data_IF_358668932693
#
_entry.id   IF_358668932693
#
_cell.length_a   1.000
_cell.length_b   1.000
_cell.length_c   1.000
_cell.angle_alpha   90.00
_cell.angle_beta   90.00
_cell.angle_gamma   90.00
#
_symmetry.space_group_name_H-M   'P 1'
#
loop_
_entity.id
_entity.type
_entity.pdbx_description
1 polymer ?
#
# COMPACT_ATOMS: atom_id res chain seq x y z
N UNK A 1 -3.76 24.16 2.68
CA UNK A 1 -4.56 23.31 1.22
C UNK A 1 -4.87 22.44 1.03
N UNK A 2 -6.35 22.45 0.91
CA UNK A 2 -7.21 21.33 1.04
C UNK A 2 -7.01 19.84 0.91
N UNK A 3 -6.71 19.04 1.25
CA UNK A 3 -6.49 17.64 1.19
C UNK A 3 -7.65 16.99 0.82
N UNK A 4 -9.00 17.40 0.69
CA UNK A 4 -10.25 16.39 0.58
C UNK A 4 -10.35 15.75 -1.03
N UNK A 5 -10.46 15.00 -1.33
CA UNK A 5 -10.67 14.24 -2.28
C UNK A 5 -12.03 14.46 -3.41
N UNK A 6 -13.20 14.81 -2.73
CA UNK A 6 -14.06 15.68 -3.52
C UNK A 6 -15.01 16.22 -3.03
N UNK A 7 -15.12 17.74 -3.94
CA UNK A 7 -15.63 19.15 -3.37
C UNK A 7 -17.11 18.70 -3.21
N UNK A 8 -17.71 17.53 -3.00
CA UNK A 8 -19.18 17.52 -3.70
C UNK A 8 -19.99 17.02 -2.27
N UNK A 9 -18.95 16.53 -1.10
CA UNK A 9 -19.91 16.08 -0.39
C UNK A 9 -19.66 17.11 1.00
N UNK A 10 -21.14 17.57 0.58
CA UNK A 10 -22.06 18.26 1.83
C UNK A 10 -22.16 18.16 3.03
N UNK A 11 -22.26 17.26 3.60
CA UNK A 11 -22.57 15.80 4.51
C UNK A 11 -21.52 15.12 4.83
N UNK A 12 -20.97 14.69 6.49
CA UNK A 12 -19.86 13.89 6.85
C UNK A 12 -20.59 12.42 6.65
N UNK A 13 -21.53 12.10 6.06
CA UNK A 13 -21.99 10.82 5.93
C UNK A 13 -21.46 10.18 4.40
N UNK A 14 -20.71 9.06 4.90
CA UNK A 14 -20.41 7.73 4.22
C UNK A 14 -21.86 7.47 3.59
N UNK A 15 -22.18 7.55 2.39
CA UNK A 15 -23.54 7.45 1.82
C UNK A 15 -24.26 5.52 2.29
N UNK A 16 -25.21 5.05 2.78
CA UNK A 16 -25.28 3.77 3.31
C UNK A 16 -25.34 2.75 1.72
N UNK A 17 -25.36 3.39 1.02
CA UNK A 17 -24.97 2.20 -0.42
C UNK A 17 -23.59 1.15 -0.22
N UNK A 18 -22.58 2.78 0.26
CA UNK A 18 -21.64 2.37 -0.03
C UNK A 18 -20.84 1.20 0.96
N UNK A 19 -21.56 1.53 2.23
CA UNK A 19 -20.90 0.46 3.54
C UNK A 19 -22.20 -0.66 2.93
N UNK A 20 -23.24 -0.88 2.51
CA UNK A 20 -23.54 -1.72 1.98
C UNK A 20 -23.08 -2.81 1.25
N UNK A 21 -22.21 -1.90 0.05
CA UNK A 21 -21.19 -2.78 -0.95
C UNK A 21 -20.27 -2.81 -0.81
N UNK A 22 -19.50 -2.37 0.56
CA UNK A 22 -18.32 -2.72 1.08
C UNK A 22 -18.57 -3.83 1.75
N UNK A 23 -19.53 -4.06 2.46
CA UNK A 23 -19.94 -4.87 3.35
C UNK A 23 -20.13 -6.57 2.71
N UNK A 24 -20.95 -6.35 1.25
CA UNK A 24 -21.21 -7.15 0.37
C UNK A 24 -19.70 -7.73 -0.16
N UNK A 25 -19.09 -6.95 -0.28
CA UNK A 25 -17.67 -7.30 -0.99
C UNK A 25 -16.61 -7.81 0.08
N UNK A 26 -16.80 -7.71 1.12
CA UNK A 26 -15.92 -8.41 2.31
C UNK A 26 -16.91 -9.44 2.93
N UNK A 27 -17.91 -9.62 2.53
CA UNK A 27 -18.45 -10.78 2.84
C UNK A 27 -18.45 -11.81 2.20
N UNK A 28 -18.14 -11.38 0.50
CA UNK A 28 -17.34 -12.50 -0.58
C UNK A 28 -16.54 -12.86 -0.42
N UNK A 29 -15.79 -11.67 -0.45
CA UNK A 29 -14.45 -12.09 -0.32
C UNK A 29 -13.73 -13.08 1.09
N UNK A 30 -14.58 -12.41 2.25
CA UNK A 30 -14.49 -14.00 3.07
C UNK A 30 -14.86 -15.16 2.86
N UNK A 31 -16.11 -15.85 2.19
CA UNK A 31 -16.31 -16.78 1.99
C UNK A 31 -15.84 -17.41 1.46
N UNK A 32 -14.78 -16.50 -0.10
CA UNK A 32 -13.83 -16.93 -1.30
C UNK A 32 -12.50 -17.52 -0.38
N UNK A 33 -12.07 -17.22 0.53
CA UNK A 33 -10.77 -17.29 0.73
C UNK A 33 -11.16 -18.44 2.21
N UNK A 34 -12.34 -18.75 2.67
CA UNK A 34 -12.35 -19.65 3.22
C UNK A 34 -13.02 -20.97 2.74
N UNK A 35 -13.46 -21.08 1.43
CA UNK A 35 -13.20 -22.09 0.47
C UNK A 35 -11.69 -22.17 0.13
N UNK A 36 -11.06 -21.57 -0.36
CA UNK A 36 -9.92 -21.50 -1.10
C UNK A 36 -8.65 -21.69 -0.36
N UNK A 37 -8.41 -21.06 0.99
CA UNK A 37 -7.48 -21.35 1.94
C UNK A 37 -7.78 -22.04 3.20
N UNK A 38 -8.98 -22.21 3.10
CA UNK A 38 -9.57 -23.10 4.67
C UNK A 38 -9.60 -22.04 5.77
N UNK A 39 -9.52 -22.90 6.64
CA UNK A 39 -10.11 -22.52 8.00
C UNK A 39 -9.50 -20.81 8.93
N UNK A 40 -9.97 -19.65 8.96
CA UNK A 40 -9.82 -18.61 9.56
C UNK A 40 -8.85 -19.08 10.51
N UNK A 41 -8.89 -20.38 11.36
CA UNK A 41 -8.20 -19.98 12.36
C UNK A 41 -6.38 -20.71 11.81
N UNK A 42 -5.93 -21.39 10.94
CA UNK A 42 -5.06 -21.46 10.23
C UNK A 42 -4.70 -20.28 9.83
N UNK A 43 -5.14 -19.61 9.51
CA UNK A 43 -4.45 -18.23 9.19
C UNK A 43 -3.91 -17.26 10.34
N UNK A 44 -4.18 -17.10 11.45
CA UNK A 44 -3.99 -16.79 12.76
C UNK A 44 -2.22 -16.55 13.02
N UNK A 45 -1.54 -17.51 12.52
CA UNK A 45 -0.03 -17.38 12.43
C UNK A 45 0.59 -16.75 11.33
N UNK A 46 -0.51 -16.19 10.32
CA UNK A 46 -0.21 -15.13 9.64
C UNK A 46 -0.69 -13.61 9.37
N UNK A 47 -0.75 -13.70 10.46
CA UNK A 47 -1.82 -12.16 10.85
C UNK A 47 -0.43 -11.09 10.14
N UNK A 48 0.81 -11.64 10.45
CA UNK A 48 1.81 -10.24 9.69
C UNK A 48 1.70 -10.22 8.43
N UNK A 49 1.41 -11.53 7.53
CA UNK A 49 1.40 -11.20 5.96
C UNK A 49 -0.34 -10.21 5.72
N UNK A 50 -1.60 -10.42 6.45
CA UNK A 50 -2.67 -10.45 6.63
C UNK A 50 -2.57 -8.41 6.26
N UNK A 51 -1.70 -8.40 8.00
CA UNK A 51 -1.60 -6.58 7.86
C UNK A 51 -0.80 -6.00 6.80
N UNK A 52 0.51 -6.32 6.13
CA UNK A 52 0.70 -6.45 4.77
C UNK A 52 -0.01 -6.12 3.70
N UNK A 53 -0.75 -7.02 3.73
CA UNK A 53 -1.55 -6.71 2.72
C UNK A 53 -2.98 -5.73 2.96
N UNK A 54 -2.90 -5.19 3.87
CA UNK A 54 -3.48 -4.04 4.24
C UNK A 54 -3.06 -3.04 4.06
N UNK A 55 -2.05 -2.89 4.69
CA UNK A 55 -1.33 -1.65 4.59
C UNK A 55 -0.57 -1.23 3.20
N UNK A 56 -0.59 -2.35 2.46
CA UNK A 56 0.14 -2.49 1.10
C UNK A 56 -0.76 -1.90 0.11
N UNK A 57 -1.79 -1.95 -0.01
CA UNK A 57 -3.06 -2.11 -0.65
C UNK A 57 -3.94 -0.28 -0.77
N UNK A 58 -3.84 -0.14 0.67
CA UNK A 58 -3.94 1.16 1.13
C UNK A 58 -2.92 2.55 1.08
N UNK A 59 -1.67 1.80 0.87
CA UNK A 59 -0.40 3.10 0.04
C UNK A 59 -0.68 2.78 -1.37
N UNK A 60 -0.98 1.57 -1.90
CA UNK A 60 -1.22 1.44 -3.83
C UNK A 60 -2.28 2.69 -3.83
N UNK A 61 -3.49 2.23 -3.45
CA UNK A 61 -4.64 3.14 -4.13
C UNK A 61 -4.42 4.45 -3.68
N UNK A 62 -3.85 5.39 -2.48
CA UNK A 62 -3.55 6.79 -2.47
C UNK A 62 -2.61 6.99 -3.07
N UNK A 63 -1.66 5.82 -3.66
CA UNK A 63 -0.52 6.50 -4.48
C UNK A 63 -0.70 6.79 -6.33
N UNK A 64 -1.56 5.98 -6.57
CA UNK A 64 -2.57 5.73 -7.59
C UNK A 64 -3.51 7.14 -7.73
N UNK A 65 -4.13 7.40 -7.01
CA UNK A 65 -5.07 8.56 -6.54
C UNK A 65 -4.12 10.07 -6.56
N UNK A 66 -2.97 9.80 -6.40
CA UNK A 66 -2.08 11.19 -5.94
C UNK A 66 -1.60 11.62 -7.23
N UNK A 67 -0.50 10.18 -7.80
CA UNK A 67 -0.57 10.38 -9.34
C UNK A 67 -2.12 11.22 -10.49
N UNK A 68 -3.24 10.77 -10.18
CA UNK A 68 -4.14 11.17 -10.94
C UNK A 68 -4.21 12.77 -10.47
N UNK A 69 -3.98 12.99 -9.22
CA UNK A 69 -3.73 14.76 -9.42
C UNK A 69 -3.15 15.41 -9.49
N UNK A 70 -1.80 14.80 -9.43
CA UNK A 70 -0.71 15.54 -10.02
C UNK A 70 -0.35 16.13 -11.45
N UNK A 71 -1.09 14.98 -11.96
CA UNK A 71 -0.72 15.05 -13.67
C UNK A 71 -1.80 15.74 -14.37
N UNK A 72 -3.06 15.65 -13.86
CA UNK A 72 -4.71 16.26 -14.29
C UNK A 72 -5.01 15.82 -15.29
N UNK A 73 -6.03 15.93 -15.89
CA UNK A 73 -7.09 15.13 -16.80
C UNK A 73 -6.95 15.05 -18.43
N UNK A 74 -6.08 15.93 -18.68
CA UNK A 74 -5.97 15.71 -20.23
C UNK A 74 -4.92 14.29 -20.75
N UNK A 75 -5.41 13.79 -21.44
CA UNK A 75 -5.55 12.41 -21.50
C UNK A 75 -3.82 12.24 -22.23
N UNK A 76 -3.83 12.98 -23.41
CA UNK A 76 -2.66 12.98 -24.23
C UNK A 76 -1.55 13.64 -22.89
N UNK A 77 -1.22 14.48 -22.46
CA UNK A 77 -0.45 14.89 -21.32
C UNK A 77 -0.22 13.67 -20.39
N UNK A 78 -1.28 13.30 -19.88
CA UNK A 78 -1.03 12.34 -18.78
C UNK A 78 -0.56 11.13 -19.49
N UNK A 79 -0.76 10.67 -20.61
CA UNK A 79 -0.05 9.08 -21.23
C UNK A 79 1.05 9.52 -21.26
N UNK A 80 1.39 10.64 -21.50
CA UNK A 80 2.98 10.55 -21.45
C UNK A 80 4.02 10.43 -20.52
N UNK A 81 3.20 11.31 -19.68
CA UNK A 81 3.77 11.12 -17.95
C UNK A 81 3.83 10.26 -17.85
N UNK A 82 2.61 9.57 -17.45
CA UNK A 82 2.40 7.74 -16.86
C UNK A 82 3.01 6.79 -18.02
N UNK A 83 3.66 7.16 -19.16
CA UNK A 83 4.32 6.38 -20.12
C UNK A 83 5.61 6.54 -19.06
N UNK A 84 6.12 8.05 -18.78
CA UNK A 84 7.76 7.99 -18.72
C UNK A 84 7.77 7.11 -16.95
N UNK A 85 6.84 7.68 -16.13
CA UNK A 85 6.43 7.13 -14.81
C UNK A 85 6.48 5.59 -14.65
N UNK A 86 6.40 5.06 -15.81
CA UNK A 86 6.19 3.50 -15.55
C UNK A 86 7.69 2.74 -15.94
N UNK A 87 8.11 4.07 -17.05
CA UNK A 87 9.72 3.41 -17.06
C UNK A 87 10.62 3.38 -16.39
N UNK A 88 10.24 5.00 -15.43
CA UNK A 88 11.38 5.30 -14.88
C UNK A 88 11.31 4.22 -13.39
N UNK A 89 10.12 3.48 -13.19
CA UNK A 89 9.48 2.73 -11.98
C UNK A 89 10.09 1.51 -12.70
N UNK A 90 9.77 1.10 -13.43
CA UNK A 90 10.28 -0.73 -14.34
C UNK A 90 11.95 0.01 -14.15
N UNK A 91 12.40 1.48 -14.51
CA UNK A 91 13.90 0.93 -14.50
C UNK A 91 14.40 0.74 -13.11
N UNK A 92 13.76 1.61 -12.23
CA UNK A 92 14.18 1.28 -10.56
C UNK A 92 14.13 0.01 -10.38
N UNK A 93 12.60 -0.70 -10.57
CA UNK A 93 12.62 -1.99 -10.19
C UNK A 93 13.45 -3.11 -10.47
N UNK A 94 13.55 -2.78 -11.98
CA UNK A 94 15.15 -3.69 -12.72
C UNK A 94 16.42 -3.40 -11.71
N UNK A 95 16.81 -2.26 -11.26
CA UNK A 95 18.37 -1.96 -10.70
C UNK A 95 18.16 -2.72 -9.70
N UNK A 96 16.89 -2.60 -8.79
CA UNK A 96 16.66 -3.18 -7.28
C UNK A 96 16.64 -4.27 -7.32
N UNK A 97 15.60 -5.36 -8.50
CA UNK A 97 16.27 -6.62 -8.51
C UNK A 97 17.38 -7.39 -8.77
N UNK A 98 18.35 -6.54 -9.74
CA UNK A 98 19.71 -6.58 -9.60
C UNK A 98 20.47 -7.06 -8.62
N UNK A 99 19.96 -6.38 -7.71
CA UNK A 99 20.96 -5.97 -6.33
C UNK A 99 21.04 -6.78 -5.22
N UNK A 100 21.35 -7.48 -4.58
CA UNK A 100 20.84 -8.28 -3.37
C UNK A 100 20.26 -7.60 -2.01
N UNK A 101 18.60 -8.23 -1.86
CA UNK A 101 18.07 -7.32 -0.88
C UNK A 101 18.10 -7.17 0.30
N UNK A 102 18.66 -6.23 0.51
CA UNK A 102 18.85 -6.14 2.47
C UNK A 102 17.74 -7.10 3.37
N UNK A 103 18.50 -6.72 4.36
CA UNK A 103 17.96 -8.05 5.12
C UNK A 103 16.40 -7.09 5.78
N UNK A 104 15.64 -8.28 5.96
CA UNK A 104 14.15 -7.73 6.45
C UNK A 104 14.23 -6.15 7.36
N UNK A 105 15.05 -5.90 8.61
CA UNK A 105 14.93 -4.86 9.43
C UNK A 105 15.36 -3.53 8.81
N UNK A 106 16.00 -3.70 7.72
CA UNK A 106 16.51 -2.48 7.10
C UNK A 106 15.54 -2.19 6.06
N UNK A 107 14.62 -3.04 5.34
CA UNK A 107 13.62 -2.72 4.58
C UNK A 107 12.57 -2.52 5.18
N UNK A 108 12.06 -2.71 6.59
CA UNK A 108 10.81 -1.92 7.36
C UNK A 108 11.70 0.02 7.90
N UNK A 109 12.67 -0.42 7.86
CA UNK A 109 13.55 0.91 8.02
C UNK A 109 12.79 1.81 6.85
N UNK A 110 13.29 1.21 5.04
CA UNK A 110 13.29 2.32 3.83
C UNK A 110 11.80 2.05 4.14
N UNK A 111 10.59 1.06 4.36
CA UNK A 111 9.58 1.51 3.93
C UNK A 111 9.18 2.75 5.19
N UNK A 112 9.43 2.67 6.61
CA UNK A 112 8.80 3.96 7.48
C UNK A 112 9.69 4.90 7.28
N UNK A 113 10.64 5.48 6.89
CA UNK A 113 11.65 6.19 6.46
C UNK A 113 10.74 6.81 4.28
N UNK A 114 10.30 5.67 4.01
CA UNK A 114 9.86 6.51 2.54
C UNK A 114 8.17 6.58 3.04
N UNK A 115 7.48 6.33 4.09
CA UNK A 115 6.11 6.88 4.34
C UNK A 115 6.37 8.13 5.02
N UNK A 116 7.57 8.55 5.78
CA UNK A 116 7.91 9.71 6.29
C UNK A 116 7.71 10.60 5.28
N UNK A 117 8.65 10.50 4.07
CA UNK A 117 9.05 11.27 3.35
C UNK A 117 7.79 11.44 2.54
N UNK A 118 6.49 10.78 2.30
CA UNK A 118 5.86 10.90 1.58
C UNK A 118 4.85 11.47 2.06
N UNK A 119 4.67 11.47 3.66
CA UNK A 119 4.28 12.07 4.73
C UNK A 119 4.50 13.78 4.71
N UNK A 120 5.84 14.10 4.53
CA UNK A 120 6.62 15.47 4.81
C UNK A 120 6.26 15.89 3.28
N UNK A 121 6.59 15.62 2.00
CA UNK A 121 6.30 16.62 0.74
C UNK A 121 5.16 16.44 0.70
N UNK A 122 4.76 17.56 0.50
CA UNK A 122 3.54 17.77 0.11
C UNK A 122 2.57 18.34 -1.52
N UNK A 123 1.94 17.74 -1.82
CA UNK A 123 1.83 17.77 -3.49
C UNK A 123 2.05 19.15 -3.79
N UNK A 124 1.45 20.30 -2.85
CA UNK A 124 1.99 21.52 -3.63
C UNK A 124 3.14 21.97 -3.88
N UNK A 125 4.47 21.46 -3.27
CA UNK A 125 5.88 21.09 -3.25
C UNK A 125 6.29 20.40 -4.85
N UNK A 126 5.60 19.88 -4.72
CA UNK A 126 5.43 18.61 -6.30
C UNK A 126 4.81 19.25 -7.55
N UNK A 127 3.93 20.19 -7.12
CA UNK A 127 3.01 21.32 -8.27
C UNK A 127 3.79 22.26 -8.54
N UNK A 128 4.77 22.88 -7.90
CA UNK A 128 5.68 23.67 -8.02
C UNK A 128 6.66 23.24 -9.04
N UNK A 129 7.16 22.15 -9.07
CA UNK A 129 8.38 21.75 -10.05
C UNK A 129 8.24 21.49 -11.55
N UNK A 130 9.09 21.58 -12.83
CA UNK A 130 8.75 21.14 -13.71
C UNK A 130 8.03 19.88 -13.90
N UNK A 131 7.95 19.66 -15.02
CA UNK A 131 7.09 18.56 -15.26
C UNK A 131 8.25 17.28 -15.02
N UNK A 132 9.27 16.83 -15.54
CA UNK A 132 10.18 15.91 -15.41
C UNK A 132 10.59 15.76 -14.15
N UNK A 133 10.86 16.97 -13.13
CA UNK A 133 11.68 16.93 -12.02
C UNK A 133 10.26 16.27 -11.10
N UNK A 134 8.76 16.94 -11.29
CA UNK A 134 7.83 16.30 -10.58
C UNK A 134 7.34 15.22 -11.02
N UNK A 135 7.64 14.28 -12.01
CA UNK A 135 7.39 13.03 -12.54
C UNK A 135 8.57 12.75 -11.31
N UNK A 136 9.66 12.49 -11.47
CA UNK A 136 10.77 12.25 -11.01
C UNK A 136 10.99 11.82 -9.53
N UNK A 137 10.22 13.27 -8.45
CA UNK A 137 10.28 13.23 -7.45
C UNK A 137 8.91 12.52 -6.64
N UNK A 138 7.66 12.50 -7.80
CA UNK A 138 6.89 11.57 -7.37
C UNK A 138 6.82 10.12 -7.65
N UNK A 139 7.55 9.71 -8.57
CA UNK A 139 7.88 8.81 -8.51
C UNK A 139 8.80 7.85 -7.39
N UNK A 140 9.55 8.63 -6.81
CA UNK A 140 10.52 8.19 -5.74
C UNK A 140 9.95 8.42 -5.06
N UNK A 141 8.95 9.34 -4.47
CA UNK A 141 8.24 9.47 -2.80
C UNK A 141 7.16 8.43 -2.76
N UNK A 142 6.36 8.27 -4.38
CA UNK A 142 5.00 6.90 -3.82
C UNK A 142 5.89 6.02 -4.00
N UNK A 143 6.82 5.46 -4.80
CA UNK A 143 6.94 3.95 -5.01
C UNK A 143 8.50 3.20 -4.02
N UNK A 144 8.77 4.75 -3.24
CA UNK A 144 9.68 3.48 -2.41
C UNK A 144 9.33 3.07 -1.15
N UNK A 145 8.23 3.63 -0.58
CA UNK A 145 7.95 2.42 0.15
C UNK A 145 6.88 1.57 -0.42
N UNK A 146 6.31 1.14 -1.25
CA UNK A 146 5.47 -0.02 -2.24
C UNK A 146 6.77 -0.72 -2.05
N UNK A 147 7.63 -0.38 -3.07
CA UNK A 147 9.29 -1.27 -3.25
C UNK A 147 9.61 -1.96 -2.11
N UNK A 148 10.01 -1.37 -1.07
CA UNK A 148 10.12 -1.83 0.40
C UNK A 148 9.27 -2.51 0.76
N UNK A 149 7.75 -2.26 0.71
CA UNK A 149 6.76 -3.41 1.23
C UNK A 149 6.68 -4.66 0.47
N UNK A 150 6.89 -4.37 -0.69
CA UNK A 150 6.80 -5.95 -2.07
C UNK A 150 8.19 -6.67 -1.53
N UNK A 151 9.19 -6.05 -1.17
CA UNK A 151 10.42 -6.96 -0.93
C UNK A 151 9.91 -7.53 0.48
N UNK A 152 9.71 -6.61 1.26
CA UNK A 152 9.51 -7.49 3.16
C UNK A 152 8.31 -8.32 2.84
N UNK A 153 7.46 -8.07 1.91
CA UNK A 153 6.38 -8.86 1.48
C UNK A 153 6.44 -10.38 0.71
N UNK A 154 7.77 -10.05 -0.43
CA UNK A 154 8.01 -11.52 -0.89
C UNK A 154 8.90 -12.51 -0.13
N UNK A 155 9.83 -11.58 0.52
CA UNK A 155 10.68 -12.37 1.41
C UNK A 155 10.23 -12.89 2.88
N UNK A 156 9.09 -12.38 3.39
CA UNK A 156 8.17 -13.22 4.51
C UNK A 156 6.91 -14.47 3.74
N UNK A 157 6.95 -14.06 2.92
CA UNK A 157 5.97 -15.08 1.99
C UNK A 157 6.73 -16.42 1.31
N UNK A 158 8.15 -16.21 0.97
CA UNK A 158 8.85 -17.43 0.75
C UNK A 158 9.30 -17.91 1.84
N UNK A 159 9.36 -17.29 3.10
CA UNK A 159 9.93 -18.15 4.31
C UNK A 159 8.42 -18.54 4.77
N UNK A 160 7.25 -18.58 4.43
CA UNK A 160 5.88 -19.22 5.33
C UNK A 160 6.20 -20.81 4.12
N UNK A 161 5.26 -21.87 5.46
CA UNK A 161 5.67 -23.35 5.12
C UNK A 161 4.30 -23.36 4.11
N UNK A 162 3.41 -22.80 4.69
CA UNK A 162 1.70 -23.18 3.69
C UNK A 162 1.50 -21.73 2.68
N UNK A 163 2.14 -21.63 1.49
CA UNK A 163 1.78 -20.83 1.00
C UNK A 163 0.70 -20.39 0.04
N UNK A 164 -0.12 -21.51 0.45
CA UNK A 164 -1.89 -21.11 0.02
C UNK A 164 -2.31 -20.42 1.27
N UNK A 165 -2.41 -20.39 2.41
CA UNK A 165 -2.90 -20.26 3.58
C UNK A 165 -2.48 -18.91 3.72
N UNK A 166 -1.23 -18.47 3.48
CA UNK A 166 -0.14 -17.30 3.76
C UNK A 166 -0.64 -16.23 2.97
N UNK A 167 -0.85 -16.90 1.67
CA UNK A 167 -1.34 -15.69 0.44
C UNK A 167 -3.17 -15.42 0.74
N UNK A 168 -3.75 -16.13 1.18
CA UNK A 168 -5.22 -16.40 1.55
C UNK A 168 -5.39 -14.77 2.85
N UNK A 169 -4.36 -15.27 3.61
CA UNK A 169 -3.95 -13.83 4.27
C UNK A 169 -3.99 -12.95 4.38
N UNK A 170 -2.60 -12.37 3.38
CA UNK A 170 -2.65 -11.11 2.82
C UNK A 170 -3.56 -10.83 1.41
N UNK A 171 -4.31 -11.49 0.80
CA UNK A 171 -5.32 -11.13 -0.22
C UNK A 171 -6.84 -10.82 0.91
N UNK A 172 -7.17 -11.35 2.39
CA UNK A 172 -8.15 -10.94 3.04
C UNK A 172 -7.68 -9.43 3.35
N UNK A 173 -6.51 -9.62 3.35
CA UNK A 173 -5.76 -7.95 4.11
C UNK A 173 -6.23 -6.90 3.01
N UNK A 174 -5.77 -7.43 1.98
CA UNK A 174 -5.55 -6.64 0.73
C UNK A 174 -7.15 -5.98 0.76
N UNK A 175 -8.24 -7.13 0.85
CA UNK A 175 -9.76 -6.39 0.38
C UNK A 175 -9.88 -5.75 1.38
N UNK A 176 -9.55 -5.78 2.92
CA UNK A 176 -9.75 -4.88 3.97
C UNK A 176 -8.93 -3.67 3.78
N UNK A 177 -7.90 -3.27 3.30
CA UNK A 177 -7.12 -2.15 2.86
C UNK A 177 -7.69 -1.31 1.75
N UNK A 178 -8.67 -2.13 0.70
CA UNK A 178 -9.26 -1.68 -0.60
C UNK A 178 -10.59 -1.01 0.34
N UNK A 179 -10.84 -1.32 1.52
CA UNK A 179 -12.16 -0.61 2.42
C UNK A 179 -11.96 0.50 3.38
N UNK A 180 -10.76 0.53 3.71
CA UNK A 180 -10.20 1.47 4.54
C UNK A 180 -9.56 2.83 3.70
N UNK A 181 -9.66 2.32 2.73
CA UNK A 181 -9.24 3.66 1.72
C UNK A 181 -10.33 4.80 2.04
N UNK A 182 -11.70 4.18 2.05
CA UNK A 182 -12.81 5.20 2.42
C UNK A 182 -12.88 6.21 3.41
N UNK A 183 -11.61 5.60 4.54
CA UNK A 183 -11.18 6.70 5.53
C UNK A 183 -10.91 7.86 4.99
N UNK A 184 -9.87 7.72 3.94
CA UNK A 184 -9.19 8.93 3.40
C UNK A 184 -10.49 10.29 3.71
N UNK A 185 -11.68 9.81 3.49
CA UNK A 185 -13.01 10.85 3.37
C UNK A 185 -13.16 11.58 4.49
N UNK A 186 -12.34 11.10 5.70
CA UNK A 186 -13.14 11.22 6.96
C UNK A 186 -11.57 12.14 7.68
N UNK A 187 -10.51 10.92 7.48
CA UNK A 187 -9.19 11.92 8.08
C UNK A 187 -8.04 12.33 6.93
N UNK A 188 -8.37 12.25 5.90
CA UNK A 188 -7.36 12.73 4.66
C UNK A 188 -6.61 11.69 4.08
N UNK A 189 -5.89 11.94 3.27
CA UNK A 189 -4.40 10.92 2.73
C UNK A 189 -3.77 11.28 3.22
N UNK A 190 -3.49 12.09 3.82
CA UNK A 190 -2.04 12.39 5.15
C UNK A 190 -2.41 11.25 6.36
N UNK A 191 -3.93 10.96 6.90
CA UNK A 191 -4.17 10.36 7.83
C UNK A 191 -3.84 9.03 7.71
N UNK A 192 -3.82 8.83 5.65
CA UNK A 192 -3.98 7.63 5.50
C UNK A 192 -2.55 6.29 5.89
N UNK A 193 -1.88 7.60 5.87
CA UNK A 193 0.12 7.77 5.68
C UNK A 193 0.28 6.61 7.03
N UNK A 194 -0.59 7.36 8.00
CA UNK A 194 -0.34 7.07 9.21
C UNK A 194 -0.46 5.93 9.96
N UNK A 195 -2.16 5.30 9.28
CA UNK A 195 -2.95 3.75 9.28
C UNK A 195 -2.18 2.79 8.54
N UNK A 196 -1.30 3.33 7.86
CA UNK A 196 -0.41 2.22 7.01
C UNK A 196 0.58 2.28 7.53
N UNK A 197 1.05 3.34 8.10
CA UNK A 197 2.21 3.12 9.05
C UNK A 197 1.73 2.74 10.55
N UNK A 198 1.26 2.05 11.19
CA UNK A 198 0.63 1.85 12.31
C UNK A 198 0.54 0.04 12.15
N UNK A 199 -0.11 -0.33 10.67
CA UNK A 199 -0.31 -1.59 10.35
C UNK A 199 1.10 -2.17 9.55
N UNK A 200 1.87 -1.17 9.15
CA UNK A 200 3.39 -2.19 9.17
C UNK A 200 4.03 -2.00 10.15
N UNK A 201 3.98 -1.32 11.21
CA UNK A 201 4.56 -1.40 12.42
C UNK A 201 4.27 -2.91 13.46
N UNK A 202 2.58 -2.76 12.73
CA UNK A 202 1.73 -3.94 13.50
C UNK A 202 2.21 -5.38 13.12
N UNK A 203 2.67 -5.34 11.57
CA UNK A 203 3.10 -6.78 10.83
C UNK A 203 4.55 -6.55 11.49
N UNK A 204 5.14 -5.89 11.76
CA UNK A 204 6.85 -6.01 12.35
C UNK A 204 6.80 -6.26 13.66
N UNK A 205 6.02 -5.80 14.18
CA UNK A 205 5.54 -7.00 15.91
C UNK A 205 5.22 -8.23 15.27
N UNK A 206 4.11 -8.43 15.23
CA UNK A 206 3.48 -9.98 15.10
C UNK A 206 4.54 -10.65 13.99
N UNK A 207 5.17 -10.10 13.22
CA UNK A 207 6.23 -10.94 12.38
C UNK A 207 7.21 -12.50 13.16
N UNK A 208 6.92 -13.52 12.99
CA UNK A 208 7.76 -14.37 14.00
C UNK A 208 8.89 -14.07 13.61
N UNK A 209 9.82 -14.07 15.23
CA UNK A 209 11.33 -13.53 14.82
C UNK A 209 12.09 -14.97 14.28
N UNK A 210 12.56 -15.55 13.74
CA UNK A 210 13.76 -16.46 13.36
C UNK A 210 14.19 -16.51 14.89
N UNK A 211 13.76 -17.51 15.86
CA UNK A 211 14.33 -18.18 16.72
C UNK A 211 15.31 -18.94 16.28
N UNK A 212 16.29 -18.71 17.38
CA UNK A 212 17.92 -19.28 16.53
C UNK A 212 17.90 -20.68 16.54
N UNK A 213 17.71 -21.24 15.59
CA UNK A 213 17.93 -22.72 15.29
C UNK A 213 19.83 -22.52 15.81
N UNK A 214 19.89 -22.63 17.06
CA UNK A 214 21.24 -22.81 17.04
C UNK A 214 21.11 -23.37 18.25
N UNK A 215 21.96 -24.63 18.03
CA UNK A 215 22.10 -26.26 18.65
C UNK A 215 21.39 -27.28 18.78
#
# INVERSE_FOLDING_TARGET
GDDRPFLYLKDNDIPSIYLITLGLILAVSLLAVRVVAGPYRRMRPYADLFLLGVAFLLLETKSVTGFALLFGTTWVVNAIVFAGVLVAVLAAVEVTRRIRTPPLPVMYGVLLAGLVLAWLVPNSWLLSLPLPLRAVSAVVVAFLPIFAANVVFAKRFTDTADATTSFGANLLGAMVGGCLEYLALIIGYRGLLIVAAVLYLGAFVLMPRKGKVLA
#
